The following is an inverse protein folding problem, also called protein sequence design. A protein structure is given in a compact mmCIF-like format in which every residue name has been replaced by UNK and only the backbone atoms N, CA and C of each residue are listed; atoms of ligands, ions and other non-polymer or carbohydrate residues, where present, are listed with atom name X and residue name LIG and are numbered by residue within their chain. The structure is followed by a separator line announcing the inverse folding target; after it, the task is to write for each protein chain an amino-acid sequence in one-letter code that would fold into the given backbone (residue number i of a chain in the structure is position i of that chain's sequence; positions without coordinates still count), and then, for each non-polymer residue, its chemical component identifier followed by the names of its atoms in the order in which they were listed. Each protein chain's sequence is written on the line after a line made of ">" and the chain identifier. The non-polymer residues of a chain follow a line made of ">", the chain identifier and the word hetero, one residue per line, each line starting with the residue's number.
data_IF_934391053911
#
_entry.id   IF_934391053911
#
_cell.length_a   1.000
_cell.length_b   1.000
_cell.length_c   1.000
_cell.angle_alpha   90.00
_cell.angle_beta   90.00
_cell.angle_gamma   90.00
#
_symmetry.space_group_name_H-M   'P 1'
#
loop_
_entity.id
_entity.type
_entity.pdbx_description
1 polymer ?
#
# COMPACT_ATOMS: atom_id res chain seq x y z
N UNK A 1 15.95 30.15 -15.83
CA UNK A 1 15.27 28.60 -15.92
C UNK A 1 15.92 27.63 -16.15
N UNK A 2 16.31 27.18 -14.89
CA UNK A 2 17.51 26.47 -14.65
C UNK A 2 16.35 24.61 -13.89
N UNK A 3 16.84 23.85 -14.61
CA UNK A 3 17.10 22.76 -14.67
C UNK A 3 17.06 21.21 -16.00
N UNK A 4 18.42 20.86 -16.24
CA UNK A 4 18.33 20.31 -17.14
C UNK A 4 19.63 19.73 -16.70
N UNK A 5 19.34 18.11 -16.45
CA UNK A 5 20.73 17.15 -16.23
C UNK A 5 19.94 16.51 -14.84
N UNK A 6 19.32 15.57 -14.29
CA UNK A 6 19.46 14.61 -13.29
C UNK A 6 20.13 13.46 -14.17
N UNK A 7 20.50 12.94 -14.76
CA UNK A 7 20.84 12.03 -15.39
C UNK A 7 21.82 11.21 -14.81
N UNK A 8 21.87 10.60 -13.89
CA UNK A 8 22.90 9.74 -12.85
C UNK A 8 22.36 8.13 -12.85
N UNK A 9 23.40 7.15 -13.70
CA UNK A 9 22.60 5.88 -14.16
C UNK A 9 23.46 4.97 -13.06
N UNK A 10 21.69 4.93 -12.50
CA UNK A 10 21.97 3.65 -11.58
C UNK A 10 20.87 2.67 -12.90
N UNK A 11 22.08 1.60 -12.76
CA UNK A 11 21.20 0.28 -13.02
C UNK A 11 20.06 -0.68 -12.29
N UNK A 12 19.53 0.20 -12.01
CA UNK A 12 18.14 0.22 -10.45
C UNK A 12 16.47 -0.12 -11.35
N UNK A 13 16.15 -0.63 -10.35
CA UNK A 13 14.85 -0.74 -10.97
C UNK A 13 13.93 0.62 -10.89
N UNK A 14 13.07 0.78 -11.97
CA UNK A 14 12.34 1.73 -11.52
C UNK A 14 11.92 2.50 -10.27
N UNK A 15 12.10 3.84 -9.81
CA UNK A 15 11.42 3.75 -8.36
C UNK A 15 10.10 3.45 -8.68
N UNK A 16 9.33 2.55 -8.10
CA UNK A 16 7.50 2.58 -7.66
C UNK A 16 6.88 3.33 -7.50
N UNK A 17 7.35 4.75 -7.62
CA UNK A 17 6.61 6.15 -7.33
C UNK A 17 5.48 6.28 -5.95
N UNK A 18 5.95 5.50 -4.95
CA UNK A 18 5.66 5.09 -3.44
C UNK A 18 6.18 5.75 -2.63
N UNK A 19 5.46 6.11 -1.55
CA UNK A 19 6.26 6.50 -0.63
C UNK A 19 6.15 5.22 0.71
N UNK A 20 7.51 5.26 1.40
CA UNK A 20 7.95 4.10 2.11
C UNK A 20 7.23 4.34 3.17
N UNK A 21 5.85 3.41 3.82
CA UNK A 21 5.49 3.15 5.10
C UNK A 21 5.84 1.98 5.97
N UNK A 22 6.39 1.90 7.40
CA UNK A 22 6.55 1.03 7.83
C UNK A 22 5.10 0.60 8.77
N UNK A 23 4.81 -0.83 9.16
CA UNK A 23 3.89 -1.37 10.22
C UNK A 23 4.73 -2.42 10.68
N UNK A 24 3.80 -2.31 12.16
CA UNK A 24 4.07 -3.52 12.27
C UNK A 24 3.24 -4.30 12.56
N UNK A 25 3.23 -5.74 12.05
CA UNK A 25 2.50 -6.81 12.44
C UNK A 25 3.00 -8.04 12.97
N UNK A 26 1.74 -8.75 13.73
CA UNK A 26 2.59 -9.97 14.90
C UNK A 26 2.99 -10.93 13.55
N UNK A 27 4.16 -12.17 13.84
CA UNK A 27 4.90 -12.88 13.29
C UNK A 27 3.56 -13.79 12.78
N UNK A 28 2.57 -13.66 13.67
CA UNK A 28 1.73 -14.91 13.20
C UNK A 28 0.92 -14.53 11.88
N UNK A 29 0.35 -13.49 11.74
CA UNK A 29 0.01 -12.40 11.22
C UNK A 29 1.09 -12.65 9.43
N UNK A 30 2.44 -12.26 9.60
CA UNK A 30 3.35 -12.07 8.70
C UNK A 30 2.92 -13.70 7.88
N UNK A 31 3.34 -14.82 9.21
CA UNK A 31 3.44 -16.24 8.23
C UNK A 31 1.88 -16.66 7.74
N UNK A 32 0.51 -16.57 8.55
CA UNK A 32 -0.87 -16.22 7.48
C UNK A 32 -0.63 -16.01 6.19
N UNK A 33 0.10 -14.45 5.91
CA UNK A 33 0.22 -14.39 4.72
C UNK A 33 1.01 -14.54 3.99
N UNK A 34 2.35 -15.11 4.31
CA UNK A 34 3.02 -15.89 3.45
C UNK A 34 2.80 -17.38 3.02
N UNK A 35 1.82 -17.99 4.08
CA UNK A 35 1.65 -19.33 3.55
C UNK A 35 0.63 -19.54 2.37
N UNK A 36 -0.89 -17.33 2.26
CA UNK A 36 -1.16 -17.64 1.34
C UNK A 36 -0.75 -17.16 -0.21
N UNK A 37 -0.11 -16.62 -0.12
CA UNK A 37 0.34 -15.77 -1.27
C UNK A 37 1.85 -15.86 -1.58
N UNK A 38 2.77 -16.92 -1.27
CA UNK A 38 4.63 -17.05 -1.33
C UNK A 38 5.15 -16.03 -0.50
N UNK A 39 6.47 -16.43 -0.46
CA UNK A 39 7.07 -15.74 0.01
C UNK A 39 7.36 -14.21 -0.93
N UNK A 40 8.11 -13.36 -0.82
CA UNK A 40 8.42 -12.20 -1.13
C UNK A 40 7.00 -11.35 -1.72
N UNK A 41 5.92 -12.04 -1.87
CA UNK A 41 4.58 -11.22 -1.99
C UNK A 41 3.61 -10.71 -0.79
N UNK A 42 4.31 -10.12 -0.12
CA UNK A 42 4.04 -9.74 1.61
C UNK A 42 3.43 -8.05 0.98
N UNK A 43 4.40 -7.52 0.35
CA UNK A 43 4.37 -6.09 0.00
C UNK A 43 3.40 -5.54 -0.72
N UNK A 44 3.03 -6.91 -2.12
CA UNK A 44 2.15 -6.95 -3.33
C UNK A 44 0.75 -7.13 -2.26
N UNK A 45 0.88 -8.17 -1.68
CA UNK A 45 -0.79 -8.57 -0.52
C UNK A 45 -1.22 -7.07 0.07
N UNK A 46 -0.36 -6.98 0.82
CA UNK A 46 -0.56 -5.83 1.65
C UNK A 46 -1.27 -4.03 1.18
N UNK A 47 -1.03 -4.17 -0.16
CA UNK A 47 -0.97 -3.02 -1.10
C UNK A 47 -2.40 -3.20 -1.40
N UNK A 48 -2.32 -4.08 -2.20
CA UNK A 48 -3.51 -4.69 -2.80
C UNK A 48 -5.10 -4.45 -1.42
N UNK A 49 -4.41 -5.70 -0.45
CA UNK A 49 -5.61 -5.11 0.57
C UNK A 49 -6.14 -4.18 0.87
N UNK A 50 -5.45 -2.82 1.15
CA UNK A 50 -5.24 -1.20 1.68
C UNK A 50 -5.94 -0.74 0.57
N UNK A 51 -5.58 -0.83 -0.81
CA UNK A 51 -6.12 -0.55 -1.90
C UNK A 51 -7.75 -0.54 -2.34
N UNK A 52 -8.10 -2.13 -1.83
CA UNK A 52 -9.21 -2.74 -1.82
C UNK A 52 -10.12 -2.24 -0.95
N UNK A 53 -9.58 -2.26 0.38
CA UNK A 53 -10.47 -1.49 1.38
C UNK A 53 -11.07 0.14 1.18
N UNK A 54 -9.85 0.68 0.91
CA UNK A 54 -10.49 2.01 0.34
C UNK A 54 -11.25 1.89 -0.33
N UNK A 55 -11.10 1.76 -1.40
CA UNK A 55 -12.44 1.43 -2.67
C UNK A 55 -13.38 1.00 -2.20
N UNK A 56 -14.05 0.03 -1.33
CA UNK A 56 -14.79 -0.11 -0.17
C UNK A 56 -15.58 0.86 0.28
N UNK A 57 -14.50 1.64 1.04
CA UNK A 57 -15.22 2.33 2.03
C UNK A 57 -15.41 4.01 1.72
N UNK A 58 -15.15 4.30 0.15
CA UNK A 58 -14.91 5.34 -0.83
C UNK A 58 -16.59 5.15 -1.50
N UNK A 59 -16.69 3.49 -1.88
CA UNK A 59 -18.29 3.90 -2.26
C UNK A 59 -19.43 3.00 -1.71
N UNK A 60 -19.15 2.74 -0.71
CA UNK A 60 -19.77 2.51 0.64
C UNK A 60 -20.49 3.94 0.81
N UNK A 61 -21.43 4.32 0.66
CA UNK A 61 -22.13 5.81 0.84
C UNK A 61 -21.99 5.45 2.77
N UNK A 62 -21.72 6.70 3.02
CA UNK A 62 -21.18 7.02 4.34
C UNK A 62 -22.60 7.25 5.37
N UNK A 63 -22.76 6.07 5.76
CA UNK A 63 -23.77 6.09 7.03
C UNK A 63 -24.10 7.44 7.35
N UNK A 64 -24.93 8.01 7.05
CA UNK A 64 -25.34 9.65 7.17
C UNK A 64 -25.56 8.97 8.89
N UNK A 65 -24.81 9.80 10.10
CA UNK A 65 -24.64 9.64 11.33
C UNK A 65 -26.22 10.57 11.59
N UNK A 66 -27.04 10.07 11.68
CA UNK A 66 -28.84 10.75 12.20
C UNK A 66 -27.94 11.48 13.07
N UNK A 67 -28.17 12.64 13.35
CA UNK A 67 -28.12 13.45 14.21
C UNK A 67 -29.25 12.93 15.49
N UNK A 68 -28.57 12.32 16.43
CA UNK A 68 -29.45 12.21 17.42
C UNK A 68 -29.28 13.49 18.44
N UNK A 69 -30.46 14.74 17.96
CA UNK A 69 -30.27 16.07 18.60
C UNK A 69 -30.44 15.74 20.31
#
# INVERSE_FOLDING_TARGET
>A
MTDMADSDGSMGRPPLGMKPTTIRLSADTIRRIEALVGNRRLALFIREAVTNELQRREHSEPIKRENIG
#
